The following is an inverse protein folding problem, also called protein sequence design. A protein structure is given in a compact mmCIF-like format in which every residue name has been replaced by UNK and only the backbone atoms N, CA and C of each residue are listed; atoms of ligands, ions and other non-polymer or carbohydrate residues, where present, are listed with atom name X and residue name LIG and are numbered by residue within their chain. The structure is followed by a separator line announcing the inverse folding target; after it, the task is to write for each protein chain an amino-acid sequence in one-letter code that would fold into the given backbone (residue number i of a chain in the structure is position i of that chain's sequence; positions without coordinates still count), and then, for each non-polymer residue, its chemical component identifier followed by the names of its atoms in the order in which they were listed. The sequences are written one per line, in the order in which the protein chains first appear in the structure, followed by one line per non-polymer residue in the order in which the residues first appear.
data_IF_358798668423
#
_entry.id   IF_358798668423
#
_cell.length_a   1.000
_cell.length_b   1.000
_cell.length_c   1.000
_cell.angle_alpha   90.00
_cell.angle_beta   90.00
_cell.angle_gamma   90.00
#
_symmetry.space_group_name_H-M   'P 1'
#
loop_
_entity.id
_entity.type
_entity.pdbx_description
1 polymer ?
#
# COMPACT_ATOMS: atom_id res chain seq x y z
N UNK A 1 25.95 4.78 -3.12
CA UNK A 1 26.14 6.33 -3.86
C UNK A 1 24.79 6.29 -5.00
N UNK A 2 23.79 6.75 -4.40
CA UNK A 2 22.34 6.70 -5.36
C UNK A 2 22.34 7.74 -6.36
N UNK A 3 21.95 7.42 -7.23
CA UNK A 3 21.75 8.07 -8.40
C UNK A 3 21.27 9.45 -8.20
N UNK A 4 21.36 10.90 -8.40
CA UNK A 4 20.58 12.03 -8.23
C UNK A 4 19.71 12.31 -8.86
N UNK A 5 19.28 11.43 -9.78
CA UNK A 5 18.31 11.52 -11.09
C UNK A 5 17.50 10.35 -10.95
N UNK A 6 17.45 9.48 -10.30
CA UNK A 6 16.16 7.88 -9.77
C UNK A 6 14.81 8.92 -10.40
N UNK A 7 13.78 8.38 -10.91
CA UNK A 7 12.38 8.18 -10.96
C UNK A 7 12.23 7.63 -9.85
N UNK A 8 10.85 8.13 -9.48
CA UNK A 8 9.91 8.09 -7.54
C UNK A 8 9.99 6.35 -7.88
N UNK A 9 9.43 5.60 -8.53
CA UNK A 9 9.58 4.36 -8.99
C UNK A 9 11.10 3.45 -8.65
N UNK A 10 11.79 4.03 -9.16
CA UNK A 10 13.27 3.62 -9.54
C UNK A 10 13.46 3.53 -7.72
N UNK A 11 13.66 4.60 -7.17
CA UNK A 11 13.86 4.53 -5.66
C UNK A 11 13.18 4.05 -5.19
N UNK A 12 11.98 3.84 -4.58
CA UNK A 12 11.23 2.39 -4.47
C UNK A 12 11.53 1.41 -4.72
N UNK A 13 11.52 1.14 -5.67
CA UNK A 13 11.91 -0.08 -6.21
C UNK A 13 13.30 -0.84 -5.85
N UNK A 14 14.50 0.08 -5.79
CA UNK A 14 15.22 -0.06 -5.00
C UNK A 14 15.51 -0.16 -3.53
N UNK A 15 14.80 0.69 -2.81
CA UNK A 15 14.13 0.59 -1.44
C UNK A 15 13.70 -0.88 -1.28
N UNK A 16 12.89 -1.03 -2.25
CA UNK A 16 11.92 -2.18 -1.76
C UNK A 16 12.55 -3.65 -1.72
N UNK A 17 13.70 -3.47 -2.75
CA UNK A 17 14.87 -5.01 -3.03
C UNK A 17 15.25 -5.03 -1.66
N UNK A 18 15.91 -3.96 -1.06
CA UNK A 18 17.07 -4.04 -0.07
C UNK A 18 16.00 -4.34 1.28
N UNK A 19 14.42 -3.47 1.40
CA UNK A 19 13.70 -4.52 2.88
C UNK A 19 13.79 -6.09 2.59
N UNK A 20 13.17 -6.19 1.68
CA UNK A 20 12.54 -7.91 1.23
C UNK A 20 13.11 -8.67 1.08
N UNK A 21 14.30 -8.56 -0.24
CA UNK A 21 15.23 -9.34 -0.41
C UNK A 21 16.37 -9.42 0.72
N UNK A 22 16.92 -8.44 1.04
CA UNK A 22 18.19 -8.65 1.63
C UNK A 22 18.11 -8.50 3.18
N UNK A 23 16.73 -7.52 3.72
CA UNK A 23 16.57 -7.79 5.38
C UNK A 23 15.48 -8.63 5.87
N UNK A 24 14.32 -9.04 4.96
CA UNK A 24 13.43 -10.28 5.01
C UNK A 24 14.08 -11.31 4.41
N UNK A 25 14.78 -11.69 3.77
CA UNK A 25 15.16 -12.57 3.00
C UNK A 25 13.37 -13.31 2.44
N UNK A 26 12.63 -12.11 2.16
CA UNK A 26 11.34 -12.23 0.76
C UNK A 26 11.84 -12.15 -0.39
N UNK A 27 12.66 -12.89 -1.36
CA UNK A 27 12.54 -12.48 -2.30
C UNK A 27 11.53 -13.38 -3.80
N UNK A 28 10.44 -12.26 -3.27
CA UNK A 28 9.55 -12.42 -3.89
C UNK A 28 9.02 -11.29 -5.36
N UNK A 29 9.71 -11.72 -6.42
CA UNK A 29 9.76 -10.44 -7.41
C UNK A 29 8.30 -9.85 -8.15
N UNK A 30 7.11 -11.08 -7.97
CA UNK A 30 5.82 -10.09 -7.99
C UNK A 30 5.45 -9.57 -7.00
N UNK A 31 5.69 -9.33 -5.89
CA UNK A 31 5.18 -9.33 -4.60
C UNK A 31 6.08 -7.64 -4.58
N UNK A 32 7.29 -7.91 -4.83
CA UNK A 32 8.20 -6.54 -4.42
C UNK A 32 7.85 -5.46 -5.86
N UNK A 33 7.75 -5.84 -7.09
CA UNK A 33 7.47 -5.16 -8.14
C UNK A 33 5.77 -4.59 -7.83
N UNK A 34 4.72 -5.01 -6.73
CA UNK A 34 3.50 -4.64 -7.10
C UNK A 34 3.62 -4.24 -5.82
N UNK A 35 4.26 -4.24 -5.09
CA UNK A 35 4.26 -2.84 -3.78
C UNK A 35 5.54 -1.75 -4.02
N UNK A 36 6.19 -1.63 -5.07
CA UNK A 36 7.17 -0.69 -5.73
C UNK A 36 6.02 -0.04 -6.45
N UNK A 37 4.88 -0.91 -6.93
CA UNK A 37 3.78 0.37 -7.92
C UNK A 37 3.17 1.00 -7.00
N UNK A 38 2.40 -0.07 -5.91
CA UNK A 38 1.72 0.66 -4.67
C UNK A 38 2.27 2.04 -4.16
N UNK A 39 3.43 1.71 -3.52
CA UNK A 39 4.17 2.78 -2.94
C UNK A 39 4.14 4.32 -3.86
N UNK A 40 4.90 4.24 -5.25
CA UNK A 40 4.35 4.88 -6.38
C UNK A 40 3.56 5.88 -6.69
N UNK A 41 2.30 4.69 -6.69
CA UNK A 41 1.13 5.08 -7.32
C UNK A 41 0.36 6.28 -5.64
N UNK A 42 0.16 5.43 -4.48
CA UNK A 42 -0.06 5.99 -3.23
C UNK A 42 1.15 7.61 -2.66
N UNK A 43 1.99 7.76 -3.19
CA UNK A 43 3.07 8.87 -3.35
C UNK A 43 1.87 10.38 -4.14
N UNK A 44 0.84 9.79 -4.19
CA UNK A 44 -0.13 10.57 -5.16
C UNK A 44 -1.10 10.41 -4.25
N UNK A 45 -1.91 11.57 -3.27
CA UNK A 45 -2.90 11.62 -2.17
C UNK A 45 -4.48 11.38 -3.83
N UNK A 46 -4.22 11.59 -4.21
CA UNK A 46 -5.65 11.25 -5.30
C UNK A 46 -5.83 9.96 -5.68
N UNK A 47 -4.54 8.93 -5.80
CA UNK A 47 -4.63 7.58 -6.02
C UNK A 47 -4.66 6.92 -4.21
N UNK A 48 -4.43 7.56 -3.84
CA UNK A 48 -4.61 7.06 -2.46
C UNK A 48 -6.61 6.71 -1.65
N UNK A 49 -7.25 8.16 -2.40
CA UNK A 49 -8.93 7.85 -2.29
C UNK A 49 -9.18 8.13 -3.76
N UNK A 50 -8.75 7.28 -4.34
CA UNK A 50 -9.27 6.86 -5.67
C UNK A 50 -10.79 6.33 -5.70
N UNK A 51 -11.43 5.93 -4.98
CA UNK A 51 -12.63 5.16 -4.60
C UNK A 51 -13.55 6.30 -4.73
N UNK A 52 -14.56 6.26 -5.16
CA UNK A 52 -15.75 7.40 -5.28
C UNK A 52 -17.57 6.73 -5.64
N UNK A 53 -18.28 7.61 -4.30
CA UNK A 53 -19.22 6.93 -4.09
C UNK A 53 -20.01 7.68 -5.34
N UNK A 54 -21.79 7.30 -5.42
CA UNK A 54 -22.18 7.19 -6.63
C UNK A 54 -22.49 8.70 -7.09
N UNK A 55 -22.35 9.65 -6.05
CA UNK A 55 -21.87 11.08 -6.22
C UNK A 55 -20.61 12.05 -6.53
N UNK A 56 -19.73 10.93 -6.42
CA UNK A 56 -18.66 11.28 -6.62
C UNK A 56 -17.73 11.83 -5.83
N UNK A 57 -17.77 11.71 -4.04
CA UNK A 57 -17.07 11.89 -2.96
C UNK A 57 -16.27 10.99 -2.96
N UNK A 58 -14.99 11.47 -2.50
CA UNK A 58 -13.95 10.01 -2.16
C UNK A 58 -14.35 9.50 -0.98
N UNK A 59 -14.27 7.76 -0.94
CA UNK A 59 -14.47 7.23 -0.41
C UNK A 59 -13.29 7.21 0.93
N UNK A 60 -13.42 7.16 2.04
CA UNK A 60 -12.36 7.79 2.85
C UNK A 60 -11.83 6.91 4.01
N UNK A 61 -13.09 5.72 4.11
CA UNK A 61 -13.24 4.60 5.11
C UNK A 61 -13.44 3.51 5.16
N UNK A 62 -12.83 2.78 5.50
CA UNK A 62 -13.03 1.02 4.82
C UNK A 62 -14.43 0.34 4.61
N UNK A 63 -15.05 0.80 5.57
CA UNK A 63 -16.54 0.36 6.38
C UNK A 63 -17.30 1.05 5.09
N UNK A 64 -17.16 1.92 4.60
CA UNK A 64 -17.55 2.79 3.06
C UNK A 64 -17.25 1.96 1.68
N UNK A 65 -15.87 1.56 1.89
CA UNK A 65 -15.22 1.18 0.67
C UNK A 65 -15.62 -0.72 0.68
N UNK A 66 -15.85 -1.23 1.67
CA UNK A 66 -16.53 -2.61 1.79
C UNK A 66 -18.41 -2.84 1.12
N UNK A 67 -19.00 -1.90 1.86
CA UNK A 67 -20.65 -1.65 0.80
C UNK A 67 -20.16 -1.29 -0.78
N UNK A 68 -19.35 -0.87 -1.26
CA UNK A 68 -19.38 -0.97 -3.02
C UNK A 68 -18.14 -2.63 -3.58
N UNK A 69 -17.76 -3.36 -2.16
CA UNK A 69 -16.98 -4.24 -2.39
C UNK A 69 -17.96 -5.34 -2.92
N UNK A 70 -19.00 -5.11 -2.65
CA UNK A 70 -20.12 -6.53 -2.53
C UNK A 70 -20.94 -6.32 -3.75
N UNK A 71 -21.00 -7.15 -4.35
CA UNK A 71 -22.17 -7.02 -5.54
C UNK A 71 -23.92 -7.47 -5.39
N UNK A 72 -23.77 -7.92 -4.01
CA UNK A 72 -24.79 -8.46 -3.45
C UNK A 72 -25.29 -6.37 -2.77
N UNK A 73 -24.94 -5.87 -2.62
CA UNK A 73 -24.60 -4.67 -2.02
C UNK A 73 -24.70 -3.36 -3.27
N UNK A 74 -23.45 -2.75 -2.84
CA UNK A 74 -23.30 -1.70 -3.94
C UNK A 74 -21.96 -1.76 -4.99
N UNK A 75 -21.82 -2.66 -5.48
CA UNK A 75 -20.67 -3.67 -6.47
C UNK A 75 -21.51 -3.45 -7.78
N UNK A 76 -21.54 -2.66 -8.88
CA UNK A 76 -22.17 -3.06 -9.80
C UNK A 76 -21.83 -4.21 -10.84
N UNK A 77 -20.54 -4.72 -10.45
CA UNK A 77 -20.09 -5.94 -11.36
C UNK A 77 -19.08 -6.93 -10.54
N UNK A 78 -18.95 -8.47 -10.65
CA UNK A 78 -17.10 -8.95 -10.27
C UNK A 78 -16.19 -8.22 -10.41
N UNK A 79 -15.94 -7.44 -11.32
CA UNK A 79 -15.00 -6.02 -11.90
C UNK A 79 -14.48 -5.62 -10.60
N UNK A 80 -15.39 -4.40 -10.80
CA UNK A 80 -15.59 -3.84 -9.67
C UNK A 80 -15.60 -4.20 -8.09
N UNK A 81 -16.00 -5.41 -7.81
CA UNK A 81 -15.81 -5.86 -6.22
C UNK A 81 -14.52 -6.32 -6.52
N UNK A 82 -13.46 -7.03 -7.18
CA UNK A 82 -12.39 -7.29 -7.22
C UNK A 82 -11.34 -6.09 -6.96
N UNK A 83 -11.69 -5.10 -7.35
CA UNK A 83 -11.06 -4.01 -7.89
C UNK A 83 -11.06 -2.85 -6.55
N UNK A 84 -12.16 -3.03 -5.69
CA UNK A 84 -12.47 -2.46 -4.43
C UNK A 84 -11.69 -3.41 -3.02
N UNK A 85 -11.89 -4.22 -3.30
CA UNK A 85 -11.16 -5.22 -2.68
C UNK A 85 -9.72 -5.18 -2.51
N UNK A 86 -9.24 -5.04 -3.81
CA UNK A 86 -7.59 -4.73 -4.45
C UNK A 86 -7.18 -3.56 -3.44
N UNK A 87 -8.01 -2.71 -3.53
CA UNK A 87 -8.15 -1.26 -2.87
C UNK A 87 -7.80 -1.01 -1.64
N UNK A 88 -9.07 -2.09 -0.95
CA UNK A 88 -8.77 -2.11 0.26
C UNK A 88 -7.99 -2.51 1.02
N UNK A 89 -7.03 -4.04 0.67
CA UNK A 89 -5.84 -4.26 0.66
C UNK A 89 -4.50 -3.16 0.94
N UNK A 90 -4.88 -2.51 -0.34
CA UNK A 90 -3.66 -1.54 -0.89
C UNK A 90 -3.91 -0.52 0.06
N UNK A 91 -4.76 0.17 0.52
CA UNK A 91 -5.14 1.12 1.53
C UNK A 91 -5.09 0.42 2.91
N UNK A 92 -5.40 -0.50 3.59
CA UNK A 92 -4.84 -1.01 4.68
C UNK A 92 -3.73 -1.44 5.02
N UNK A 93 -2.80 -1.93 3.66
CA UNK A 93 -1.39 -2.35 3.93
C UNK A 93 -0.81 -0.92 3.95
N UNK A 94 -0.93 0.33 3.38
CA UNK A 94 0.03 1.33 3.40
C UNK A 94 -0.40 2.02 4.85
N UNK A 95 -1.54 2.35 5.14
CA UNK A 95 -1.49 2.51 6.30
C UNK A 95 -1.27 2.12 7.37
N UNK A 96 -0.94 0.82 7.49
CA UNK A 96 -0.67 -0.48 8.64
C UNK A 96 0.91 -0.23 8.32
N UNK A 97 1.48 -0.44 7.13
CA UNK A 97 3.19 -0.66 7.17
C UNK A 97 3.57 0.67 7.01
N UNK A 98 3.29 1.34 6.17
CA UNK A 98 3.83 2.91 6.06
C UNK A 98 3.77 3.57 6.84
N UNK A 99 2.77 4.21 7.84
CA UNK A 99 2.57 4.82 8.52
C UNK A 99 1.76 4.51 9.94
N UNK A 100 2.11 3.77 10.76
CA UNK A 100 1.20 2.90 11.83
C UNK A 100 1.13 3.87 12.60
N UNK A 101 1.94 4.83 12.98
CA UNK A 101 2.02 5.95 14.39
C UNK A 101 0.58 6.79 13.58
N UNK A 102 0.17 7.03 12.66
CA UNK A 102 -0.91 8.03 12.11
C UNK A 102 -2.10 7.22 12.45
N UNK A 103 -2.21 6.15 12.27
CA UNK A 103 -3.77 5.46 12.09
C UNK A 103 -4.30 5.63 13.76
N UNK A 104 -4.16 5.85 15.34
CA UNK A 104 -4.86 6.12 15.91
C UNK A 104 -5.63 7.57 15.70
N UNK A 105 -4.84 8.80 15.40
CA UNK A 105 -5.31 9.61 14.90
C UNK A 105 -6.22 9.45 13.87
N UNK A 106 -6.17 8.52 12.36
CA UNK A 106 -7.02 8.71 11.31
C UNK A 106 -7.90 8.07 11.62
N UNK A 107 -7.91 6.92 12.43
CA UNK A 107 -9.13 6.37 13.19
C UNK A 107 -10.12 7.26 13.95
N UNK A 108 -9.57 8.14 14.60
CA UNK A 108 -10.39 9.01 15.83
C UNK A 108 -10.77 10.16 14.89
N UNK A 109 -10.29 10.40 13.43
CA UNK A 109 -11.30 11.00 13.08
C UNK A 109 -12.71 10.75 12.25
N UNK A 110 -12.54 8.90 11.89
CA UNK A 110 -13.45 8.26 11.63
C UNK A 110 -14.66 7.89 12.30
N UNK A 111 -15.63 8.18 11.49
CA UNK A 111 -17.03 7.61 12.48
C UNK A 111 -17.21 5.91 12.13
N UNK A 112 -16.55 5.50 11.19
CA UNK A 112 -17.11 3.83 10.59
C UNK A 112 -16.08 2.91 10.84
N UNK A 113 -14.78 3.52 10.73
CA UNK A 113 -13.63 2.21 10.79
C UNK A 113 -12.90 1.92 11.97
N UNK A 114 -13.96 2.92 13.35
CA UNK A 114 -13.10 2.64 14.82
C UNK A 114 -13.45 1.52 15.43
N UNK A 115 -13.44 -0.01 14.70
CA UNK A 115 -13.86 -0.81 15.19
C UNK A 115 -13.78 -1.72 14.07
N UNK A 116 -12.80 -1.21 12.78
CA UNK A 116 -12.25 -2.44 12.00
C UNK A 116 -10.90 -2.54 12.00
N UNK A 117 -10.54 -3.48 11.82
CA UNK A 117 -9.04 -4.35 12.00
C UNK A 117 -8.50 -4.06 11.18
N UNK A 118 -7.70 -3.29 10.82
CA UNK A 118 -7.38 -2.72 9.04
C UNK A 118 -6.22 -4.63 8.81
N UNK A 119 -5.33 -4.78 9.63
CA UNK A 119 -4.55 -5.65 9.21
C UNK A 119 -5.67 -7.19 8.75
N UNK A 120 -6.42 -7.48 9.86
CA UNK A 120 -7.46 -8.12 9.30
C UNK A 120 -8.48 -8.13 8.06
N UNK A 121 -9.11 -7.20 8.13
CA UNK A 121 -9.24 -6.57 6.80
C UNK A 121 -8.65 -6.51 5.49
N UNK A 122 -7.37 -6.43 5.69
CA UNK A 122 -6.51 -6.11 4.38
C UNK A 122 -6.02 -7.57 4.27
N UNK A 123 -5.73 -8.27 5.24
CA UNK A 123 -5.41 -10.15 4.79
C UNK A 123 -6.52 -10.67 3.98
N UNK A 124 -7.83 -10.13 4.69
CA UNK A 124 -9.25 -10.91 4.07
C UNK A 124 -9.72 -10.24 2.62
N UNK A 125 -8.92 -9.03 2.43
CA UNK A 125 -9.51 -8.60 0.95
C UNK A 125 -8.89 -8.84 0.08
N UNK A 126 -7.32 -9.03 0.16
CA UNK A 126 -6.55 -9.37 -0.84
C UNK A 126 -6.63 -11.49 -0.88
N UNK A 127 -7.11 -11.72 0.07
CA UNK A 127 -7.88 -13.06 -0.31
C UNK A 127 -9.00 -13.33 -1.07
N UNK A 128 -9.64 -12.64 -1.13
CA UNK A 128 -10.88 -12.32 -1.85
C UNK A 128 -10.10 -12.25 -3.28
N UNK A 129 -9.37 -11.17 -3.36
CA UNK A 129 -9.19 -10.85 -4.48
C UNK A 129 -8.21 -12.55 -5.44
N UNK A 130 -7.32 -13.03 -4.34
CA UNK A 130 -7.05 -14.19 -5.09
C UNK A 130 -7.92 -15.57 -5.64
N UNK A 131 -8.98 -15.26 -5.07
CA UNK A 131 -10.19 -16.50 -5.42
C UNK A 131 -10.83 -15.75 -7.30
N UNK A 132 -10.10 -14.76 -8.00
CA UNK A 132 -10.22 -14.29 -9.45
C UNK A 132 -9.55 -14.79 -9.75
N UNK A 133 -8.87 -16.24 -9.71
CA UNK A 133 -8.25 -16.81 -10.96
C UNK A 133 -8.64 -17.34 -12.59
N UNK A 134 -9.20 -16.22 -13.07
CA UNK A 134 -9.42 -16.52 -14.40
C UNK A 134 -9.14 -15.10 -15.26
N UNK A 135 -9.47 -15.71 -16.66
CA UNK A 135 -9.14 -14.64 -17.66
C UNK A 135 -7.76 -13.61 -17.40
N UNK A 136 -7.43 -12.91 -17.43
CA UNK A 136 -6.58 -11.67 -17.42
C UNK A 136 -6.11 -11.39 -15.67
N UNK A 137 -7.05 -12.15 -14.85
CA UNK A 137 -6.34 -12.35 -13.76
C UNK A 137 -5.53 -13.68 -12.87
N UNK A 138 -5.56 -14.72 -13.43
CA UNK A 138 -4.88 -15.82 -13.12
C UNK A 138 -3.70 -15.74 -12.91
N UNK A 139 -2.98 -14.80 -14.18
CA UNK A 139 -1.70 -14.26 -13.19
C UNK A 139 -1.23 -13.55 -11.64
N UNK A 140 -2.04 -12.89 -10.94
CA UNK A 140 -1.91 -11.94 -10.12
C UNK A 140 -2.48 -12.92 -9.06
N UNK A 141 -3.53 -13.78 -9.20
CA UNK A 141 -4.25 -14.46 -8.33
C UNK A 141 -3.12 -14.82 -7.35
N UNK A 142 -2.10 -16.05 -7.53
CA UNK A 142 -1.46 -16.30 -6.44
C UNK A 142 -0.54 -15.47 -5.94
N UNK A 143 -0.38 -14.49 -6.49
CA UNK A 143 0.76 -13.14 -5.61
C UNK A 143 -0.21 -12.52 -4.59
N UNK A 144 -1.41 -12.11 -4.80
CA UNK A 144 -2.04 -11.70 -3.75
C UNK A 144 -2.51 -12.52 -2.89
N UNK A 145 -2.83 -14.04 -3.04
CA UNK A 145 -2.73 -14.80 -1.86
C UNK A 145 -1.07 -14.76 -0.93
N UNK A 146 -0.55 -14.53 -1.48
CA UNK A 146 0.59 -14.64 -0.64
C UNK A 146 1.15 -13.49 -0.21
N UNK A 147 0.61 -11.77 -0.85
CA UNK A 147 0.23 -10.69 0.11
C UNK A 147 -0.69 -11.16 1.56
N UNK A 148 -1.98 -11.55 1.25
CA UNK A 148 -2.89 -11.95 1.83
C UNK A 148 -2.29 -13.03 3.20
N UNK A 149 -0.87 -13.70 2.49
CA UNK A 149 -0.76 -14.61 3.89
C UNK A 149 0.36 -14.49 4.56
N UNK A 150 0.98 -13.41 4.13
CA UNK A 150 2.74 -12.70 4.67
C UNK A 150 2.14 -11.41 4.69
N UNK A 151 0.92 -10.57 5.01
CA UNK A 151 0.67 -9.25 5.30
C UNK A 151 1.63 -8.67 6.12
N UNK A 152 1.85 -9.23 7.33
CA UNK A 152 2.64 -8.63 8.28
C UNK A 152 3.68 -8.63 8.07
N UNK A 153 4.51 -9.19 7.25
CA UNK A 153 5.35 -9.27 6.72
C UNK A 153 6.18 -8.38 5.84
N UNK A 154 4.82 -7.99 4.54
CA UNK A 154 4.51 -6.90 3.64
C UNK A 154 4.38 -5.72 4.94
N UNK A 155 3.65 -5.68 6.13
CA UNK A 155 4.01 -4.17 6.63
C UNK A 155 5.41 -4.32 7.14
N UNK A 156 6.14 -5.10 7.79
CA UNK A 156 7.64 -5.00 8.42
C UNK A 156 8.24 -4.61 7.06
N UNK A 157 8.13 -4.73 5.85
CA UNK A 157 9.19 -4.28 4.46
C UNK A 157 8.70 -3.11 3.98
N UNK A 158 7.63 -2.70 4.35
CA UNK A 158 6.99 -1.27 4.24
C UNK A 158 7.62 -0.20 5.22
N UNK A 159 7.28 -0.44 6.37
CA UNK A 159 8.08 0.21 7.27
C UNK A 159 9.30 0.33 7.55
N UNK A 160 10.17 -1.01 6.84
CA UNK A 160 11.71 -1.01 6.67
C UNK A 160 12.03 0.46 5.67
N UNK A 161 11.21 0.29 4.30
CA UNK A 161 11.68 0.99 3.43
C UNK A 161 11.03 2.42 3.51
N UNK A 162 10.00 2.59 4.33
CA UNK A 162 10.01 4.00 4.81
C UNK A 162 11.02 4.86 5.55
N UNK A 163 11.68 3.81 6.78
CA UNK A 163 13.11 4.22 7.47
C UNK A 163 14.29 4.46 6.72
N UNK A 164 14.47 3.89 5.18
CA UNK A 164 14.95 3.77 5.13
C UNK A 164 15.28 5.54 3.80
N UNK A 165 14.31 5.85 3.36
CA UNK A 165 14.00 6.71 2.87
C UNK A 165 13.77 7.86 3.76
N UNK A 166 13.34 7.55 4.73
CA UNK A 166 13.48 9.05 6.26
C UNK A 166 15.07 9.08 6.12
N UNK A 167 15.79 8.22 6.18
CA UNK A 167 16.91 8.59 6.36
C UNK A 167 17.96 8.97 5.34
N UNK A 168 17.65 8.49 4.17
CA UNK A 168 18.39 9.44 2.72
C UNK A 168 18.14 10.87 2.82
N UNK A 169 16.80 10.85 3.43
CA UNK A 169 16.37 12.76 2.81
C UNK A 169 16.90 13.44 4.04
N UNK A 170 17.45 12.89 5.12
CA UNK A 170 17.83 13.52 6.31
C UNK A 170 19.60 13.88 5.86
N UNK A 171 20.32 12.62 5.07
CA UNK A 171 21.47 12.79 4.77
C UNK A 171 21.58 13.46 3.97
N UNK A 172 20.49 13.63 2.66
CA UNK A 172 20.67 14.73 1.76
C UNK A 172 20.56 16.30 2.63
N UNK A 173 19.67 16.28 3.34
CA UNK A 173 19.48 17.95 4.11
C UNK A 173 20.52 18.11 4.68
N UNK A 174 21.65 17.18 5.33
CA UNK A 174 22.13 17.36 6.28
C UNK A 174 23.57 17.81 5.24
N UNK A 175 24.16 17.34 3.87
CA UNK A 175 24.93 17.63 3.06
C UNK A 175 24.47 18.96 2.22
N UNK A 176 23.42 19.28 2.30
CA UNK A 176 22.65 20.51 1.56
C UNK A 176 23.08 21.93 2.53
N UNK A 177 23.26 21.39 3.51
CA UNK A 177 22.81 22.89 4.86
C UNK A 177 24.89 22.52 4.95
N UNK A 178 25.28 22.06 5.25
CA UNK A 178 26.98 21.74 5.54
C UNK A 178 27.16 22.54 4.03
N UNK A 179 27.34 22.00 3.16
CA UNK A 179 27.53 23.32 2.13
C UNK A 179 27.08 24.94 2.03
N UNK A 180 25.63 25.21 2.44
CA UNK A 180 25.00 26.60 2.42
C UNK A 180 26.13 26.95 3.92
N UNK A 181 26.78 26.39 4.56
CA UNK A 181 27.44 26.96 6.10
C UNK A 181 28.90 27.02 5.74
N UNK A 182 29.44 26.37 4.40
CA UNK A 182 30.96 26.11 4.30
C UNK A 182 31.57 25.91 5.06
N UNK A 183 31.33 24.74 5.59
CA UNK A 183 31.67 23.76 6.40
C UNK A 183 31.98 22.05 5.48
#
# INVERSE_FOLDING_TARGET
MLRRDLSLQELFGELVERAFALSLRWDDRQVMRYLTNLLTEFAHMDRLYRLRDLNGRPLQEVAEMLYYADVRLGAQSFYQEREVHRHIGDFTLFWTGVYPEALPRLRASMRKDHLIDYVKQGKESYRLVSLFDIGEWREEAPMFRRLSENFEVAMQGLYAVRQMWEQMARESFMQFRNRIEGR
#
